data_IF_729954577035
#
_entry.id   IF_729954577035
#
_cell.length_a   1.000
_cell.length_b   1.000
_cell.length_c   1.000
_cell.angle_alpha   90.00
_cell.angle_beta   90.00
_cell.angle_gamma   90.00
#
_symmetry.space_group_name_H-M   'P 1'
#
loop_
_entity.id
_entity.type
_entity.pdbx_description
1 polymer ?
#
# COMPACT_ATOMS: atom_id res chain seq x y z
N UNK A 1 -5.02 -12.09 17.09
CA UNK A 1 -5.15 -12.68 15.81
C UNK A 1 -4.36 -13.35 14.49
N UNK A 2 -3.73 -14.22 14.63
CA UNK A 2 -2.40 -14.55 13.74
C UNK A 2 -2.23 -13.64 12.29
N UNK A 3 -0.76 -12.80 13.11
CA UNK A 3 -0.47 -12.13 11.77
C UNK A 3 0.05 -13.00 10.71
N UNK A 4 -1.09 -13.08 9.38
CA UNK A 4 -1.16 -13.55 7.91
C UNK A 4 0.49 -13.23 7.88
N UNK A 5 1.03 -14.53 7.63
CA UNK A 5 1.87 -14.78 6.16
C UNK A 5 1.59 -14.56 5.36
N UNK A 6 2.24 -13.40 4.47
CA UNK A 6 1.71 -13.49 2.70
C UNK A 6 3.09 -13.53 2.36
N UNK A 7 3.30 -15.23 1.67
CA UNK A 7 5.08 -15.18 0.32
C UNK A 7 4.05 -15.29 -0.85
N UNK A 8 4.62 -14.36 -1.44
CA UNK A 8 4.01 -14.10 -2.99
C UNK A 8 2.83 -12.71 -2.93
N UNK A 9 3.03 -11.41 -3.16
CA UNK A 9 2.90 -10.11 -3.44
C UNK A 9 1.58 -9.61 -2.31
N UNK A 10 2.11 -9.71 -0.91
CA UNK A 10 1.63 -9.21 0.44
C UNK A 10 1.83 -7.65 0.47
N UNK A 11 3.29 -7.55 0.30
CA UNK A 11 3.28 -6.12 0.71
C UNK A 11 2.53 -4.65 0.56
N UNK A 12 2.28 -4.53 -0.84
CA UNK A 12 1.44 -3.64 -1.13
C UNK A 12 -0.18 -3.51 -0.69
N UNK A 13 -0.46 -4.97 -0.59
CA UNK A 13 -1.94 -5.21 -0.29
C UNK A 13 -2.01 -5.17 1.32
N UNK A 14 -1.30 -5.61 2.00
CA UNK A 14 -0.91 -5.01 3.31
C UNK A 14 -0.82 -3.30 3.44
N UNK A 15 -0.16 -2.78 2.74
CA UNK A 15 -0.05 -1.05 3.10
C UNK A 15 -1.11 -0.45 2.33
N UNK A 16 -1.87 -0.83 1.34
CA UNK A 16 -3.04 -0.68 1.26
C UNK A 16 -4.04 -1.02 2.39
N UNK A 17 -4.48 -1.80 3.00
CA UNK A 17 -5.03 -1.95 4.15
C UNK A 17 -4.92 -1.11 5.62
N UNK A 18 -3.53 -0.87 5.79
CA UNK A 18 -3.28 -0.09 6.53
C UNK A 18 -2.99 1.41 5.94
N UNK A 19 -3.58 1.42 5.14
CA UNK A 19 -3.38 3.04 4.92
C UNK A 19 -5.27 3.53 4.81
N UNK A 20 -5.90 2.68 4.40
CA UNK A 20 -7.62 3.03 4.48
C UNK A 20 -8.01 2.56 5.38
N UNK A 21 -7.42 1.90 6.79
CA UNK A 21 -7.99 1.55 8.00
C UNK A 21 -7.50 2.87 8.58
N UNK A 22 -6.46 4.11 7.74
CA UNK A 22 -6.56 5.26 8.98
C UNK A 22 -7.27 6.54 7.66
N UNK A 23 -8.78 6.15 7.30
CA UNK A 23 -9.11 6.64 6.19
C UNK A 23 -7.97 7.58 4.74
N UNK A 24 -6.79 7.03 4.69
CA UNK A 24 -6.05 7.36 3.80
C UNK A 24 -6.20 6.72 2.42
N UNK A 25 -5.54 7.32 1.70
CA UNK A 25 -5.60 6.06 -0.09
C UNK A 25 -4.23 6.03 -0.47
N UNK A 26 -3.52 5.01 -0.90
CA UNK A 26 -2.30 4.33 -1.66
C UNK A 26 -2.75 4.17 -3.41
N UNK A 27 -1.74 5.24 -3.94
CA UNK A 27 -1.68 5.39 -4.96
C UNK A 27 -0.30 4.67 -5.37
N UNK A 28 0.23 3.52 -6.39
CA UNK A 28 0.47 3.16 -7.04
C UNK A 28 1.12 3.01 -8.62
N UNK A 29 2.22 3.81 -9.35
CA UNK A 29 2.29 4.04 -10.49
C UNK A 29 3.70 3.25 -11.11
N UNK A 30 3.56 2.42 -11.97
CA UNK A 30 4.70 1.66 -12.03
C UNK A 30 4.91 1.11 -13.59
N UNK A 31 5.05 2.30 -14.78
CA UNK A 31 4.71 2.26 -16.19
C UNK A 31 5.82 1.45 -16.69
N UNK A 32 5.59 0.86 -17.98
CA UNK A 32 6.58 -0.30 -18.36
C UNK A 32 7.78 0.61 -18.68
N UNK A 33 9.09 -0.17 -18.27
CA UNK A 33 10.29 0.25 -18.30
C UNK A 33 10.68 2.02 -17.65
N UNK A 34 10.06 2.39 -16.76
CA UNK A 34 10.20 3.62 -16.02
C UNK A 34 10.22 3.12 -14.36
N UNK A 35 10.86 3.81 -13.48
CA UNK A 35 10.14 3.59 -11.94
C UNK A 35 9.37 3.59 -11.50
N UNK A 36 8.84 2.72 -10.29
CA UNK A 36 7.91 2.88 -9.61
C UNK A 36 7.85 3.73 -8.70
N UNK A 37 6.89 4.70 -8.39
CA UNK A 37 6.18 5.21 -7.55
C UNK A 37 5.15 5.06 -6.58
N UNK A 38 5.36 4.85 -5.37
CA UNK A 38 4.42 4.47 -4.15
C UNK A 38 3.91 6.12 -3.39
N UNK A 39 2.49 6.74 -3.32
CA UNK A 39 2.52 7.62 -2.40
C UNK A 39 1.02 7.06 -1.74
N UNK A 40 1.66 7.27 -0.31
CA UNK A 40 0.33 7.19 0.45
C UNK A 40 0.14 8.39 1.29
N UNK A 41 -1.29 8.72 1.31
CA UNK A 41 -2.21 10.21 1.73
C UNK A 41 -3.22 10.02 2.77
N UNK A 42 -2.49 10.39 4.11
CA UNK A 42 -2.90 10.44 5.08
C UNK A 42 -3.84 11.47 5.95
N UNK A 43 -5.01 11.68 6.38
CA UNK A 43 -5.35 12.54 6.59
C UNK A 43 -4.56 13.01 7.90
N UNK A 44 -4.13 13.98 8.32
CA UNK A 44 -3.52 14.70 9.84
C UNK A 44 -4.44 15.26 10.30
N UNK A 45 -4.45 15.09 11.28
CA UNK A 45 -5.39 15.95 12.83
C UNK A 45 -4.41 17.49 13.60
#
# INVERSE_FOLDING_TARGET
GTGGEAPAGGGLTGLRSRVAALDGVLHVHSPLGGPTTVIAELPCA
#
